data_IF_358467886773
#
_entry.id   IF_358467886773
#
_cell.length_a   1.000
_cell.length_b   1.000
_cell.length_c   1.000
_cell.angle_alpha   90.00
_cell.angle_beta   90.00
_cell.angle_gamma   90.00
#
_symmetry.space_group_name_H-M   'P 1'
#
loop_
_entity.id
_entity.type
_entity.pdbx_description
1 polymer ?
#
# COMPACT_ATOMS: atom_id res chain seq x y z
N UNK A 1 10.48 36.67 11.34
CA UNK A 1 11.21 34.89 10.91
C UNK A 1 11.02 33.79 11.72
N UNK A 2 10.34 32.40 10.64
CA UNK A 2 9.43 31.55 11.08
C UNK A 2 10.99 30.74 11.33
N UNK A 3 11.36 30.17 12.33
CA UNK A 3 12.04 29.04 12.75
C UNK A 3 11.52 27.50 12.31
N UNK A 4 11.67 27.69 10.51
CA UNK A 4 10.82 26.21 9.99
C UNK A 4 12.00 25.17 10.82
N UNK A 5 11.55 24.60 11.87
CA UNK A 5 11.86 23.41 12.47
C UNK A 5 11.90 22.44 11.50
N UNK A 6 12.79 22.02 11.08
CA UNK A 6 12.90 20.69 10.52
C UNK A 6 12.87 19.31 11.28
N UNK A 7 11.58 19.06 11.21
CA UNK A 7 10.72 17.86 11.82
C UNK A 7 11.66 16.81 12.11
N UNK A 8 12.33 16.34 12.94
CA UNK A 8 13.26 14.92 13.14
C UNK A 8 12.03 14.13 12.45
N UNK A 9 12.85 13.26 11.68
CA UNK A 9 12.50 12.12 11.09
C UNK A 9 11.42 11.06 11.87
N UNK A 10 9.89 10.64 11.67
CA UNK A 10 9.65 9.77 12.49
C UNK A 10 10.14 8.96 12.90
N UNK A 11 11.28 8.06 12.54
CA UNK A 11 11.87 6.50 12.89
C UNK A 11 13.44 7.48 14.19
N UNK A 12 13.28 8.56 14.38
CA UNK A 12 14.52 9.34 15.47
C UNK A 12 13.71 9.50 16.41
N UNK A 13 11.84 9.95 16.07
CA UNK A 13 11.14 10.08 17.35
C UNK A 13 10.93 8.84 17.58
N UNK A 14 11.02 7.75 16.81
CA UNK A 14 10.52 6.26 17.10
C UNK A 14 11.63 5.10 18.30
N UNK A 15 12.66 5.72 17.86
CA UNK A 15 13.85 5.64 18.75
C UNK A 15 14.49 6.61 20.08
N UNK A 16 13.29 7.10 20.11
CA UNK A 16 13.65 8.40 21.16
C UNK A 16 12.56 8.74 22.15
N UNK A 17 11.48 7.95 21.63
CA UNK A 17 10.22 7.85 22.60
C UNK A 17 10.62 6.81 23.21
N UNK A 18 10.52 6.42 24.36
CA UNK A 18 10.60 5.42 25.55
C UNK A 18 8.96 4.46 25.73
N UNK A 19 8.28 4.78 24.62
CA UNK A 19 6.83 3.98 24.49
C UNK A 19 6.01 5.13 24.38
N UNK A 20 6.11 6.03 24.83
CA UNK A 20 4.96 7.26 24.71
C UNK A 20 5.44 8.34 23.35
N UNK A 21 4.09 8.20 22.71
CA UNK A 21 3.76 8.82 21.97
C UNK A 21 3.59 10.66 22.01
N UNK A 22 4.41 10.91 20.93
CA UNK A 22 4.15 12.18 21.63
C UNK A 22 2.90 12.89 20.75
N UNK A 23 2.18 14.22 21.93
CA UNK A 23 1.11 14.33 21.07
C UNK A 23 0.47 15.16 20.24
N UNK A 24 1.56 15.65 19.42
CA UNK A 24 1.68 15.96 18.17
C UNK A 24 1.06 14.94 16.98
N UNK A 25 1.58 13.62 17.20
CA UNK A 25 1.36 12.50 16.15
C UNK A 25 -0.27 11.66 16.49
N UNK A 26 -0.88 12.36 18.36
CA UNK A 26 -2.21 11.81 18.68
C UNK A 26 -3.41 12.41 18.12
N UNK A 27 -4.39 12.01 17.35
CA UNK A 27 -5.32 12.35 16.51
C UNK A 27 -6.36 12.39 17.86
N UNK A 28 -6.79 13.61 18.24
CA UNK A 28 -7.67 14.30 19.32
C UNK A 28 -8.82 13.54 19.52
N UNK A 29 -9.47 13.24 18.45
CA UNK A 29 -10.89 13.58 17.78
C UNK A 29 -11.39 12.04 17.35
N UNK A 30 -10.27 11.10 17.91
CA UNK A 30 -10.49 9.58 17.51
C UNK A 30 -11.02 9.62 15.69
N UNK A 31 -9.88 7.90 15.58
CA UNK A 31 -10.30 8.01 14.52
C UNK A 31 -12.24 7.64 14.16
N UNK A 32 -12.59 7.62 13.18
CA UNK A 32 -14.20 7.59 12.71
C UNK A 32 -13.99 5.89 12.91
N UNK A 33 -14.41 5.12 13.97
CA UNK A 33 -14.56 3.70 13.68
C UNK A 33 -14.66 3.26 12.36
N UNK A 34 -13.74 2.49 11.80
CA UNK A 34 -13.99 1.95 10.14
C UNK A 34 -15.42 1.09 10.98
N UNK A 35 -16.06 1.41 10.03
CA UNK A 35 -17.27 0.15 9.63
C UNK A 35 -16.70 -1.00 9.39
N UNK A 36 -15.82 -2.13 10.06
CA UNK A 36 -14.99 -2.75 9.31
C UNK A 36 -16.33 -3.71 9.18
N UNK A 37 -17.19 -4.18 9.25
CA UNK A 37 -18.94 -4.83 8.96
C UNK A 37 -18.80 -4.54 7.68
N UNK A 38 -18.03 -3.20 6.95
CA UNK A 38 -18.69 -3.44 4.97
C UNK A 38 -17.86 -3.19 4.55
N UNK A 39 -16.71 -3.42 4.23
CA UNK A 39 -15.84 -3.42 3.53
C UNK A 39 -15.75 -4.72 2.82
N UNK A 40 -16.44 -5.12 2.18
CA UNK A 40 -16.37 -6.46 1.52
C UNK A 40 -14.87 -6.42 0.47
N UNK A 41 -13.38 -6.73 1.12
CA UNK A 41 -12.78 -7.35 0.42
C UNK A 41 -12.75 -8.86 -0.33
N UNK A 42 -14.01 -8.58 -1.22
CA UNK A 42 -14.46 -9.50 -2.04
C UNK A 42 -13.53 -9.82 -2.90
N UNK A 43 -13.89 -10.84 -3.59
CA UNK A 43 -12.59 -11.48 -4.74
C UNK A 43 -12.69 -10.68 -5.95
N UNK A 44 -13.73 -9.54 -5.94
CA UNK A 44 -13.91 -8.96 -7.20
C UNK A 44 -12.60 -7.57 -7.22
N UNK A 45 -12.16 -7.81 -5.57
CA UNK A 45 -10.94 -6.67 -5.90
C UNK A 45 -9.54 -6.99 -6.28
N UNK A 46 -9.61 -8.74 -5.94
CA UNK A 46 -8.06 -9.30 -6.96
C UNK A 46 -8.21 -9.58 -8.29
N UNK A 47 -7.46 -8.67 -8.83
CA UNK A 47 -7.44 -9.10 -10.28
C UNK A 47 -6.37 -9.25 -10.56
N UNK A 48 -6.59 -11.06 -11.39
CA UNK A 48 -5.77 -11.56 -11.90
C UNK A 48 -5.18 -11.07 -13.65
N UNK A 49 -3.75 -10.89 -13.50
CA UNK A 49 -3.23 -9.88 -14.39
C UNK A 49 -2.72 -10.90 -15.73
N UNK A 50 -2.66 -12.14 -15.05
CA UNK A 50 -2.06 -13.23 -16.63
C UNK A 50 -3.30 -13.28 -17.41
N UNK A 51 -4.60 -13.15 -16.96
CA UNK A 51 -5.75 -13.04 -18.18
C UNK A 51 -6.05 -12.10 -19.00
N UNK A 52 -5.23 -10.76 -18.00
CA UNK A 52 -5.54 -9.50 -19.06
C UNK A 52 -3.95 -9.61 -20.27
N UNK A 53 -3.09 -10.17 -19.87
CA UNK A 53 -1.38 -9.99 -20.25
C UNK A 53 -1.83 -10.62 -21.71
N UNK A 54 -2.61 -11.79 -22.05
CA UNK A 54 -2.53 -12.77 -23.18
C UNK A 54 -3.05 -11.42 -24.32
N UNK A 55 -2.65 -11.93 -25.56
CA UNK A 55 -3.00 -11.39 -26.74
C UNK A 55 -4.43 -12.21 -27.54
N UNK A 56 -4.79 -13.07 -26.54
CA UNK A 56 -6.35 -13.84 -26.63
C UNK A 56 -7.36 -12.52 -25.94
N UNK A 57 -7.65 -11.65 -26.28
CA UNK A 57 -8.29 -10.51 -25.13
C UNK A 57 -9.71 -10.97 -25.54
N UNK A 58 -10.60 -12.01 -25.85
CA UNK A 58 -11.73 -12.19 -26.03
C UNK A 58 -11.81 -13.84 -25.48
N UNK A 59 -11.35 -14.49 -24.15
CA UNK A 59 -11.30 -15.29 -23.43
C UNK A 59 -12.40 -15.23 -22.87
N UNK A 60 -13.21 -15.94 -22.01
CA UNK A 60 -14.67 -15.72 -20.49
C UNK A 60 -13.62 -15.31 -19.97
N UNK A 61 -12.37 -15.50 -18.95
CA UNK A 61 -11.84 -14.94 -18.19
C UNK A 61 -10.97 -13.80 -18.36
N UNK A 62 -10.55 -13.67 -19.42
CA UNK A 62 -10.05 -12.28 -19.69
C UNK A 62 -11.51 -10.81 -19.53
N UNK A 63 -12.86 -11.53 -19.89
CA UNK A 63 -13.87 -10.13 -19.55
C UNK A 63 -13.73 -10.26 -18.22
N UNK A 64 -14.15 -11.29 -17.58
CA UNK A 64 -14.09 -11.42 -16.16
C UNK A 64 -13.59 -10.38 -15.30
N UNK A 65 -11.81 -10.88 -15.50
CA UNK A 65 -11.04 -10.05 -14.80
C UNK A 65 -10.74 -8.29 -15.39
N UNK A 66 -11.42 -8.54 -16.90
CA UNK A 66 -11.19 -6.42 -17.01
C UNK A 66 -12.46 -6.37 -16.37
N UNK A 67 -13.73 -6.90 -16.03
CA UNK A 67 -14.95 -6.87 -15.35
C UNK A 67 -14.80 -6.06 -14.15
N UNK A 68 -13.55 -6.63 -13.68
CA UNK A 68 -13.62 -6.51 -12.02
C UNK A 68 -12.44 -5.67 -11.85
N UNK A 69 -11.48 -5.43 -13.01
CA UNK A 69 -10.80 -4.11 -12.94
C UNK A 69 -11.61 -2.73 -13.16
N UNK A 70 -12.37 -2.97 -14.00
CA UNK A 70 -13.37 -2.13 -14.22
C UNK A 70 -14.39 -1.36 -13.21
N UNK A 71 -14.55 -2.88 -12.43
CA UNK A 71 -15.54 -2.44 -11.03
C UNK A 71 -14.49 -1.68 -9.95
N UNK A 72 -13.66 -2.43 -9.57
CA UNK A 72 -12.47 -1.66 -8.99
C UNK A 72 -12.27 -0.23 -9.12
N UNK A 73 -11.52 -0.07 -10.50
CA UNK A 73 -11.74 1.39 -10.33
C UNK A 73 -12.90 2.45 -10.25
N UNK A 74 -13.91 1.83 -10.44
CA UNK A 74 -15.11 2.99 -11.04
C UNK A 74 -15.26 2.97 -9.24
N UNK A 75 -15.93 2.14 -8.61
CA UNK A 75 -16.20 2.15 -7.46
C UNK A 75 -15.52 2.12 -6.41
N UNK A 76 -14.50 1.60 -6.30
CA UNK A 76 -13.34 1.23 -4.82
C UNK A 76 -12.27 2.27 -5.28
N UNK A 77 -11.56 2.67 -6.41
CA UNK A 77 -10.31 3.12 -6.39
C UNK A 77 -9.20 2.72 -6.68
N UNK A 78 -9.30 1.49 -5.61
CA UNK A 78 -8.16 0.41 -5.31
C UNK A 78 -8.45 -0.66 -5.90
N UNK A 79 -7.38 -1.61 -6.04
CA UNK A 79 -7.43 -3.16 -6.28
C UNK A 79 -6.16 -3.74 -5.96
N UNK A 80 -6.56 -5.47 -5.85
CA UNK A 80 -4.88 -6.04 -5.48
C UNK A 80 -4.61 -6.89 -6.48
N UNK A 81 -3.57 -6.67 -7.61
CA UNK A 81 -3.16 -7.45 -9.00
C UNK A 81 -2.25 -8.85 -8.44
N UNK A 82 -2.70 -9.90 -8.33
CA UNK A 82 -2.16 -11.23 -8.57
C UNK A 82 -1.60 -11.69 -9.87
N UNK A 83 -0.89 -12.61 -9.98
CA UNK A 83 -0.13 -12.69 -11.38
C UNK A 83 0.13 -11.99 -12.11
N UNK A 84 0.52 -10.51 -11.75
CA UNK A 84 1.45 -9.73 -12.24
C UNK A 84 2.72 -9.71 -13.44
N UNK A 85 3.30 -11.17 -13.46
CA UNK A 85 4.74 -11.17 -14.11
C UNK A 85 5.58 -10.64 -13.71
N UNK A 86 5.98 -10.35 -11.93
CA UNK A 86 7.01 -9.74 -11.65
C UNK A 86 6.94 -11.00 -10.53
N UNK A 87 8.75 -11.28 -10.05
CA UNK A 87 9.02 -12.87 -10.22
C UNK A 87 9.12 -12.19 -8.44
N UNK A 88 8.90 -13.36 -6.94
CA UNK A 88 8.89 -13.44 -5.59
C UNK A 88 10.14 -12.74 -5.53
N UNK A 89 10.97 -13.00 -5.98
CA UNK A 89 12.77 -12.92 -5.79
C UNK A 89 12.77 -11.56 -5.86
N UNK A 90 12.61 -10.83 -7.03
CA UNK A 90 12.56 -9.51 -7.51
C UNK A 90 11.88 -8.73 -6.29
N UNK A 91 10.28 -9.32 -5.81
CA UNK A 91 9.99 -8.27 -4.72
C UNK A 91 10.75 -8.36 -3.30
N UNK A 92 10.87 -9.58 -3.26
CA UNK A 92 11.76 -9.76 -2.44
C UNK A 92 13.37 -8.98 -2.42
N UNK A 93 13.88 -8.59 -3.02
CA UNK A 93 15.33 -7.43 -3.01
C UNK A 93 14.69 -6.24 -3.14
N UNK A 94 13.15 -6.12 -3.76
CA UNK A 94 12.99 -4.57 -4.10
C UNK A 94 13.16 -4.39 -2.29
N UNK A 95 12.13 -5.13 -1.53
CA UNK A 95 12.07 -5.27 0.23
C UNK A 95 13.33 -5.12 0.73
N UNK A 96 14.42 -5.75 0.86
CA UNK A 96 15.17 -5.72 0.87
C UNK A 96 16.40 -4.59 0.61
N UNK A 97 16.04 -4.14 -0.08
CA UNK A 97 17.22 -2.99 -0.90
C UNK A 97 16.36 -1.53 0.09
N UNK A 98 15.28 -1.74 0.05
CA UNK A 98 14.55 -0.76 1.00
C UNK A 98 14.64 -0.76 2.61
N UNK A 99 14.59 -1.69 3.21
CA UNK A 99 15.55 -2.06 4.50
C UNK A 99 16.94 -1.64 4.64
N UNK A 100 17.10 -2.06 3.89
CA UNK A 100 19.17 -1.84 3.76
C UNK A 100 18.79 -0.13 3.64
N UNK A 101 17.90 1.03 2.61
CA UNK A 101 18.38 2.19 2.87
C UNK A 101 17.64 2.89 3.74
N UNK A 102 16.74 2.27 4.89
CA UNK A 102 16.18 2.78 5.96
C UNK A 102 16.83 2.54 6.88
N UNK A 103 18.02 1.80 6.86
CA UNK A 103 18.53 1.21 7.82
C UNK A 103 20.20 2.32 8.04
N UNK A 104 20.20 2.81 6.99
CA UNK A 104 21.37 3.83 6.76
C UNK A 104 21.59 5.57 7.96
N UNK A 105 22.30 5.58 8.39
CA UNK A 105 22.36 6.81 8.96
C UNK A 105 21.72 8.07 8.18
N UNK A 106 21.04 9.21 8.94
CA UNK A 106 20.52 10.38 8.18
C UNK A 106 21.25 11.29 7.38
N UNK A 107 22.53 10.79 7.41
CA UNK A 107 23.42 12.02 6.71
C UNK A 107 24.22 11.42 5.15
N UNK A 108 23.53 10.20 5.34
CA UNK A 108 23.84 9.33 3.62
C UNK A 108 22.44 10.08 3.17
#
# INVERSE_FOLDING_TARGET
MGEELQSKPVQEIAKSCNGEIPEKFVHKNGYPQPKLDSVPWTDDLVIDFSHLSSSSSSSPESEIELGKLRFALSQWGCFQAVNHGLSGTFLDKVQQVQKEFFALPLEE
#
